data_IF_521825958423
#
_entry.id   IF_521825958423
#
_cell.length_a   1.000
_cell.length_b   1.000
_cell.length_c   1.000
_cell.angle_alpha   90.00
_cell.angle_beta   90.00
_cell.angle_gamma   90.00
#
_symmetry.space_group_name_H-M   'P 1'
#
loop_
_entity.id
_entity.type
_entity.pdbx_description
1 polymer ?
#
# COMPACT_ATOMS: atom_id res chain seq x y z
N UNK A 1 -9.10 -8.06 -16.12
CA UNK A 1 -9.92 -6.21 -16.10
C UNK A 1 -10.75 -6.41 -15.08
N UNK A 2 -11.10 -5.22 -14.69
CA UNK A 2 -11.99 -5.02 -13.35
C UNK A 2 -13.80 -5.30 -14.35
N UNK A 3 -14.47 -5.93 -13.62
CA UNK A 3 -16.18 -6.17 -13.80
C UNK A 3 -16.86 -5.06 -13.04
N UNK A 4 -16.99 -4.18 -14.18
CA UNK A 4 -17.66 -3.26 -13.23
C UNK A 4 -19.40 -3.14 -12.89
N UNK A 5 -19.72 -4.15 -13.58
CA UNK A 5 -21.34 -4.45 -13.64
C UNK A 5 -21.65 -5.31 -11.98
N UNK A 6 -20.33 -5.96 -11.13
CA UNK A 6 -20.77 -6.84 -10.36
C UNK A 6 -19.70 -6.87 -9.02
N UNK A 7 -18.35 -6.43 -9.32
CA UNK A 7 -17.57 -7.17 -8.66
C UNK A 7 -17.15 -6.22 -7.38
N UNK A 8 -17.21 -5.43 -7.40
CA UNK A 8 -17.59 -4.21 -5.86
C UNK A 8 -18.47 -5.15 -4.83
N UNK A 9 -19.13 -6.06 -4.44
CA UNK A 9 -19.30 -6.52 -3.51
C UNK A 9 -19.14 -8.13 -2.91
N UNK A 10 -18.57 -8.37 -4.67
CA UNK A 10 -17.37 -9.63 -4.14
C UNK A 10 -16.60 -9.48 -3.60
N UNK A 11 -15.88 -8.32 -3.67
CA UNK A 11 -14.15 -8.17 -3.65
C UNK A 11 -14.90 -7.33 -2.33
N UNK A 12 -15.60 -6.58 -1.71
CA UNK A 12 -16.31 -6.49 0.03
C UNK A 12 -16.37 -8.13 0.07
N UNK A 13 -16.92 -8.86 0.00
CA UNK A 13 -17.63 -10.11 0.61
C UNK A 13 -16.27 -10.99 1.19
N UNK A 14 -15.07 -10.54 -0.38
CA UNK A 14 -14.10 -11.34 0.28
C UNK A 14 -13.08 -10.86 1.25
N UNK A 15 -13.13 -9.32 1.05
CA UNK A 15 -12.61 -9.02 2.38
C UNK A 15 -12.91 -8.95 3.74
N UNK A 16 -14.84 -8.92 3.45
CA UNK A 16 -15.08 -8.94 5.27
C UNK A 16 -14.86 -10.60 5.49
N UNK A 17 -14.49 -11.37 4.81
CA UNK A 17 -14.37 -12.67 4.79
C UNK A 17 -13.31 -13.60 5.05
N UNK A 18 -12.12 -12.45 4.66
CA UNK A 18 -10.61 -12.81 4.79
C UNK A 18 -10.25 -12.72 6.49
N UNK A 19 -9.88 -14.14 6.18
CA UNK A 19 -9.08 -14.64 7.94
C UNK A 19 -7.84 -15.33 7.56
N UNK A 20 -6.58 -15.01 8.11
CA UNK A 20 -5.04 -16.33 7.64
C UNK A 20 -5.73 -17.47 8.39
N UNK A 21 -4.94 -18.66 8.13
CA UNK A 21 -4.99 -19.46 8.15
C UNK A 21 -4.60 -20.29 9.95
N UNK A 22 -3.75 -19.09 10.59
CA UNK A 22 -3.33 -19.23 11.86
C UNK A 22 -4.24 -18.43 12.68
N UNK A 23 -4.41 -18.79 13.55
CA UNK A 23 -5.44 -18.13 15.08
C UNK A 23 -4.64 -16.85 15.49
N UNK A 24 -4.97 -16.02 15.32
CA UNK A 24 -4.57 -14.95 15.78
C UNK A 24 -3.12 -13.99 15.20
N UNK A 25 -3.11 -14.28 14.00
CA UNK A 25 -2.10 -13.86 13.16
C UNK A 25 -2.68 -12.46 12.21
N UNK A 26 -1.94 -11.91 11.87
CA UNK A 26 -2.40 -10.67 10.92
C UNK A 26 -1.58 -10.63 9.95
N UNK A 27 -2.17 -9.98 8.51
CA UNK A 27 -1.57 -9.75 7.44
C UNK A 27 -1.08 -8.21 7.53
N UNK A 28 0.06 -8.03 7.32
CA UNK A 28 0.94 -6.39 7.51
C UNK A 28 1.09 -6.18 6.31
N UNK A 29 0.53 -5.32 5.71
CA UNK A 29 0.38 -4.62 4.25
C UNK A 29 1.20 -3.05 4.79
N UNK A 30 2.84 -3.21 4.08
CA UNK A 30 3.49 -2.16 4.00
C UNK A 30 3.24 -0.95 2.47
N UNK A 31 2.60 0.49 2.87
CA UNK A 31 2.92 1.10 1.84
C UNK A 31 4.19 1.83 2.08
N UNK A 32 4.72 2.72 0.85
CA UNK A 32 6.01 2.96 0.44
C UNK A 32 5.93 4.09 -0.66
N UNK A 33 6.48 5.11 -0.66
CA UNK A 33 6.19 5.59 -2.01
C UNK A 33 6.99 7.19 -1.42
N UNK A 34 6.55 8.07 -2.94
CA UNK A 34 7.25 9.53 -2.57
C UNK A 34 6.34 9.95 -1.28
N UNK A 35 6.85 11.74 -1.30
CA UNK A 35 6.09 12.35 -0.32
C UNK A 35 4.66 12.61 -1.41
N UNK A 36 3.92 13.10 -0.77
CA UNK A 36 2.28 13.21 -1.98
C UNK A 36 2.45 12.50 -3.03
N UNK A 37 2.66 10.95 -2.65
CA UNK A 37 2.04 9.95 -3.42
C UNK A 37 0.69 9.38 -2.96
N UNK A 38 -0.27 9.89 -2.12
CA UNK A 38 -1.48 9.51 -1.40
C UNK A 38 -1.45 8.40 -0.95
N UNK A 39 -0.14 7.65 0.01
CA UNK A 39 -0.04 6.15 1.12
C UNK A 39 -1.31 6.51 1.78
N UNK A 40 -1.40 7.90 2.97
CA UNK A 40 -2.21 8.05 3.86
C UNK A 40 -3.77 8.41 2.78
N UNK A 41 -4.01 8.73 2.33
CA UNK A 41 -4.73 8.93 1.41
C UNK A 41 -5.77 7.56 0.85
N UNK A 42 -4.66 7.02 0.34
CA UNK A 42 -5.11 5.50 0.29
C UNK A 42 -5.20 4.63 1.35
N UNK A 43 -5.20 4.58 2.09
CA UNK A 43 -5.33 4.02 3.90
C UNK A 43 -6.94 4.87 4.41
N UNK A 44 -7.25 6.31 3.92
CA UNK A 44 -8.71 6.83 4.37
C UNK A 44 -9.80 6.02 3.24
N UNK A 45 -9.00 6.33 1.97
CA UNK A 45 -9.69 5.30 1.06
C UNK A 45 -10.55 3.85 1.54
N UNK A 46 -9.10 2.90 1.90
CA UNK A 46 -9.87 1.54 2.03
C UNK A 46 -10.29 1.49 3.50
N UNK A 47 -10.21 2.66 4.56
CA UNK A 47 -11.17 2.90 4.99
C UNK A 47 -12.67 3.29 5.42
N UNK A 48 -12.28 4.15 4.74
CA UNK A 48 -13.95 4.76 3.93
C UNK A 48 -14.98 3.55 3.73
N UNK A 49 -14.20 2.64 2.55
CA UNK A 49 -14.77 1.93 2.01
C UNK A 49 -15.57 0.51 2.71
N UNK A 50 -14.48 0.37 3.48
CA UNK A 50 -14.88 -0.86 4.62
C UNK A 50 -15.95 -0.13 5.96
N UNK A 51 -15.69 1.20 6.27
CA UNK A 51 -17.31 1.62 6.79
C UNK A 51 -18.15 2.09 6.57
N UNK A 52 -18.21 2.26 5.07
CA UNK A 52 -19.84 2.53 4.62
C UNK A 52 -19.43 3.85 4.41
N UNK A 53 -18.41 4.96 4.48
CA UNK A 53 -18.91 6.28 4.94
C UNK A 53 -17.19 6.97 5.00
N UNK A 54 -17.28 8.13 4.41
CA UNK A 54 -16.31 8.89 4.47
C UNK A 54 -15.68 9.46 5.45
N UNK A 55 -14.02 9.05 6.05
CA UNK A 55 -13.42 8.81 6.60
C UNK A 55 -11.79 9.11 6.64
N UNK A 56 -11.45 10.45 7.66
CA UNK A 56 -10.53 10.83 7.79
C UNK A 56 -9.24 10.02 8.94
N UNK A 57 -8.67 9.08 8.65
CA UNK A 57 -8.04 8.31 9.65
C UNK A 57 -6.95 8.34 10.05
N UNK A 58 -5.88 8.43 8.90
CA UNK A 58 -4.83 8.67 8.38
C UNK A 58 -4.32 9.61 8.30
N UNK A 59 -3.97 10.67 9.21
CA UNK A 59 -3.01 12.20 8.85
C UNK A 59 -1.47 11.66 8.15
N UNK A 60 -1.48 12.89 7.64
CA UNK A 60 0.14 13.38 7.10
C UNK A 60 0.64 13.71 8.26
N UNK A 61 1.38 12.46 9.31
CA UNK A 61 2.46 12.76 9.63
C UNK A 61 3.89 11.99 9.59
N UNK A 62 4.88 12.13 10.25
CA UNK A 62 6.30 12.09 9.50
C UNK A 62 6.68 10.50 10.13
N UNK A 63 5.57 10.07 10.52
CA UNK A 63 5.49 8.29 11.88
C UNK A 63 5.20 7.78 11.05
N UNK A 64 6.15 6.69 11.55
CA UNK A 64 5.48 5.01 11.00
C UNK A 64 4.04 4.61 11.99
N UNK A 65 3.58 4.37 10.97
CA UNK A 65 2.26 4.37 11.89
C UNK A 65 1.16 3.08 11.03
N UNK A 66 0.26 2.42 12.29
CA UNK A 66 -0.18 1.57 11.90
C UNK A 66 -1.61 1.31 12.18
N UNK A 67 -2.09 1.61 11.27
CA UNK A 67 -3.93 1.51 11.13
C UNK A 67 -4.63 0.33 11.12
N UNK A 68 -5.03 -0.49 12.84
CA UNK A 68 -6.26 -0.97 12.34
C UNK A 68 -7.41 -0.72 11.74
N UNK A 69 -8.52 -1.42 10.88
CA UNK A 69 -9.74 -0.84 10.78
C UNK A 69 -10.64 -2.11 11.47
N UNK A 70 -11.29 -1.30 12.02
CA UNK A 70 -12.43 -1.78 12.75
C UNK A 70 -13.67 -2.33 11.60
N UNK A 71 -13.71 -3.64 12.11
CA UNK A 71 -15.23 -4.74 11.26
C UNK A 71 -15.94 -4.51 12.07
N UNK A 72 -17.25 -4.31 11.57
CA UNK A 72 -18.74 -3.65 12.16
C UNK A 72 -18.46 -3.84 13.90
N UNK A 73 -18.59 -4.44 14.85
CA UNK A 73 -18.58 -4.09 16.22
C UNK A 73 -17.63 -3.44 16.98
N UNK A 74 -17.92 -2.56 18.15
CA UNK A 74 -16.06 -1.92 18.42
C UNK A 74 -15.75 -2.96 18.85
N UNK A 75 -14.18 -3.04 18.78
CA UNK A 75 -13.06 -3.51 19.31
C UNK A 75 -13.18 -5.15 18.41
N UNK A 76 -13.72 -5.18 17.45
CA UNK A 76 -13.64 -6.33 16.37
C UNK A 76 -12.91 -5.61 15.06
N UNK A 77 -11.42 -6.08 14.61
CA UNK A 77 -10.82 -5.95 13.45
C UNK A 77 -10.46 -6.74 12.69
N UNK A 78 -10.36 -6.23 11.30
CA UNK A 78 -10.13 -7.02 9.98
C UNK A 78 -8.80 -7.55 10.56
N UNK A 79 -8.43 -8.80 10.04
CA UNK A 79 -6.89 -9.71 10.26
C UNK A 79 -6.20 -9.21 9.44
N UNK A 80 -5.88 -7.79 9.32
CA UNK A 80 -4.88 -6.95 8.59
C UNK A 80 -5.03 -5.75 9.02
N UNK A 81 -3.48 -4.88 8.56
CA UNK A 81 -3.21 -3.57 8.88
C UNK A 81 -2.41 -2.98 8.15
N UNK A 82 -2.79 -1.81 7.42
CA UNK A 82 -1.89 -1.03 6.87
C UNK A 82 -1.06 -0.11 7.61
N UNK A 83 0.55 -0.50 7.33
CA UNK A 83 1.60 0.35 7.70
C UNK A 83 1.64 1.44 6.98
N UNK A 84 1.83 2.66 7.30
CA UNK A 84 2.10 4.22 6.28
C UNK A 84 3.72 4.52 7.11
N UNK A 85 4.57 4.75 6.10
CA UNK A 85 6.07 4.94 6.18
C UNK A 85 6.10 6.59 5.69
N UNK A 86 6.88 7.43 6.37
CA UNK A 86 7.23 8.79 5.57
C UNK A 86 7.32 8.22 4.32
N UNK A 87 7.02 9.68 3.59
CA UNK A 87 7.30 9.26 1.85
C UNK A 87 8.66 10.19 1.72
N UNK A 88 9.35 9.46 0.67
CA UNK A 88 10.52 9.81 0.28
C UNK A 88 11.01 11.46 0.17
N UNK A 89 11.76 12.14 0.74
CA UNK A 89 11.30 13.57 0.00
C UNK A 89 11.92 13.48 -1.46
N UNK A 90 13.55 12.70 -1.33
CA UNK A 90 14.30 13.10 -2.75
C UNK A 90 14.69 11.63 -2.85
N UNK A 91 15.06 10.87 -3.89
CA UNK A 91 15.45 9.50 -4.33
C UNK A 91 17.06 9.73 -3.56
N UNK A 92 17.89 10.45 -3.07
CA UNK A 92 18.95 9.99 -3.04
C UNK A 92 18.93 9.54 -1.07
N UNK A 93 17.80 9.38 -0.64
CA UNK A 93 17.76 8.96 0.43
C UNK A 93 17.86 7.56 1.68
N UNK A 94 19.42 6.89 1.12
CA UNK A 94 19.53 5.88 1.87
C UNK A 94 19.70 5.21 2.84
N UNK A 95 19.32 6.43 4.01
CA UNK A 95 18.84 6.10 5.14
C UNK A 95 17.54 5.50 4.75
N UNK A 96 16.61 6.52 4.60
CA UNK A 96 15.28 5.43 4.09
C UNK A 96 14.80 4.12 3.89
N UNK A 97 16.00 3.69 2.22
CA UNK A 97 15.89 2.36 2.25
C UNK A 97 16.18 1.44 3.54
N UNK A 98 17.37 1.93 3.93
CA UNK A 98 17.75 1.01 5.26
C UNK A 98 16.51 0.82 6.46
N UNK A 99 15.74 1.92 6.74
CA UNK A 99 14.75 1.60 7.78
C UNK A 99 13.45 1.24 6.86
N UNK A 100 13.55 0.95 5.63
CA UNK A 100 12.30 -0.16 5.28
C UNK A 100 12.86 -1.21 5.43
N UNK A 101 14.01 -1.66 5.12
CA UNK A 101 14.73 -2.88 5.41
C UNK A 101 14.32 -3.62 6.58
N UNK A 102 14.75 -2.57 7.65
CA UNK A 102 14.20 -2.74 9.08
C UNK A 102 12.75 -3.25 8.96
N UNK A 103 11.82 -2.46 8.47
CA UNK A 103 10.68 -2.12 8.37
C UNK A 103 9.92 -3.57 7.63
N UNK A 104 10.54 -3.80 7.09
CA UNK A 104 9.85 -5.58 6.03
C UNK A 104 10.57 -6.62 7.40
N UNK A 105 11.45 -6.35 8.26
CA UNK A 105 12.02 -7.61 8.70
C UNK A 105 10.98 -7.62 10.25
N UNK A 106 10.59 -6.18 10.23
CA UNK A 106 9.61 -6.06 11.55
C UNK A 106 10.07 -5.49 12.28
N UNK A 107 11.50 -5.13 12.45
CA UNK A 107 11.98 -4.31 13.55
C UNK A 107 11.87 -2.67 14.04
N UNK A 108 10.89 -2.34 12.93
CA UNK A 108 10.33 -0.87 13.28
C UNK A 108 9.39 -0.84 13.90
N UNK A 109 8.82 -0.28 15.21
CA UNK A 109 7.71 0.20 16.32
C UNK A 109 7.32 1.05 15.58
N UNK A 110 5.79 0.81 16.43
CA UNK A 110 4.86 2.37 15.86
C UNK A 110 4.93 3.46 16.78
N UNK A 111 5.04 4.41 15.83
CA UNK A 111 5.50 5.82 16.77
C UNK A 111 7.06 6.57 16.29
N UNK A 112 7.65 5.54 15.44
CA UNK A 112 8.94 5.73 14.77
C UNK A 112 8.74 7.16 13.92
N UNK A 113 9.40 7.84 14.04
CA UNK A 113 9.73 9.04 13.69
C UNK A 113 11.38 9.05 12.88
N UNK A 114 11.15 8.91 10.98
CA UNK A 114 12.33 8.81 10.63
C UNK A 114 13.28 9.64 10.84
N UNK A 115 14.43 8.99 10.51
CA UNK A 115 15.77 10.24 10.74
C UNK A 115 16.32 10.20 9.59
N UNK A 116 16.39 11.83 8.61
CA UNK A 116 17.38 11.67 7.43
C UNK A 116 18.66 11.28 7.48
N UNK A 117 19.10 11.59 8.38
CA UNK A 117 20.49 11.34 8.92
C UNK A 117 21.26 10.39 9.17
N UNK A 118 20.51 9.54 10.11
CA UNK A 118 20.76 8.08 10.82
C UNK A 118 19.80 6.60 10.72
N UNK A 119 20.15 5.96 10.42
CA UNK A 119 19.28 4.65 10.20
C UNK A 119 18.90 5.04 12.04
N UNK A 120 17.52 4.30 11.79
CA UNK A 120 16.98 3.19 13.48
C UNK A 120 18.51 2.66 13.62
N UNK A 121 18.48 2.84 15.50
CA UNK A 121 19.81 1.97 15.86
C UNK A 121 19.21 1.08 16.49
N UNK A 122 19.87 -0.33 17.17
CA UNK A 122 19.21 -1.30 17.99
C UNK A 122 18.79 -0.88 19.68
N UNK A 123 19.62 0.34 19.68
CA UNK A 123 19.35 1.32 21.38
C UNK A 123 18.39 1.84 21.17
N UNK A 124 17.90 2.29 19.89
CA UNK A 124 16.24 3.02 20.03
C UNK A 124 15.22 2.72 20.59
N UNK A 125 14.48 3.08 20.95
CA UNK A 125 13.41 2.55 21.42
C UNK A 125 12.51 1.95 20.92
N UNK A 126 12.05 3.15 19.70
CA UNK A 126 11.62 2.16 18.64
C UNK A 126 11.59 0.77 17.94
N UNK A 127 13.07 0.53 18.33
CA UNK A 127 13.66 -0.63 17.52
C UNK A 127 13.06 -2.45 18.11
N UNK A 128 12.34 -3.10 17.37
CA UNK A 128 11.59 -4.10 17.81
C UNK A 128 12.89 -5.42 17.40
N UNK A 129 13.89 -5.43 19.16
CA UNK A 129 14.76 -6.52 18.72
C UNK A 129 14.82 -8.16 18.25
N UNK A 130 12.97 -8.41 19.01
CA UNK A 130 12.66 -9.72 18.47
C UNK A 130 11.15 -10.11 17.73
N UNK A 131 11.49 -9.32 16.58
CA UNK A 131 9.90 -9.69 15.74
C UNK A 131 8.88 -10.61 15.34
N UNK A 132 8.20 -10.86 15.99
CA UNK A 132 7.00 -12.14 15.73
C UNK A 132 6.24 -11.91 14.24
N UNK A 133 6.03 -12.82 13.89
CA UNK A 133 5.46 -13.11 12.70
C UNK A 133 4.54 -12.08 12.53
N UNK A 134 3.71 -11.24 13.14
CA UNK A 134 2.88 -10.23 13.10
C UNK A 134 3.48 -8.74 13.04
N UNK A 135 4.70 -9.00 13.11
CA UNK A 135 5.74 -7.56 13.01
C UNK A 135 6.26 -7.62 11.68
N UNK A 136 6.23 -8.63 11.12
CA UNK A 136 7.14 -8.68 10.14
C UNK A 136 6.02 -8.28 8.96
N UNK A 137 6.47 -7.76 7.56
CA UNK A 137 5.61 -7.07 6.66
C UNK A 137 5.51 -8.70 5.32
N UNK A 138 4.27 -8.80 5.36
CA UNK A 138 3.69 -9.94 4.62
C UNK A 138 3.16 -9.50 2.40
N UNK A 139 3.20 -8.09 2.62
CA UNK A 139 3.11 -7.61 1.37
C UNK A 139 3.71 -5.96 1.28
N UNK A 140 4.74 -5.60 0.05
CA UNK A 140 4.94 -4.04 0.25
C UNK A 140 4.21 -3.55 -1.14
N UNK A 141 3.41 -2.64 -0.77
CA UNK A 141 2.56 -1.62 -1.78
C UNK A 141 3.30 -0.66 -2.06
N UNK A 142 3.95 -0.14 -3.29
CA UNK A 142 4.54 1.03 -3.67
C UNK A 142 3.22 1.81 -4.13
N UNK A 143 2.93 2.99 -3.50
CA UNK A 143 2.50 3.64 -3.48
C UNK A 143 2.73 5.20 -4.74
N UNK A 144 2.41 5.14 -5.95
CA UNK A 144 3.05 6.33 -7.08
C UNK A 144 1.82 7.33 -7.60
N UNK A 145 2.08 8.81 -7.43
CA UNK A 145 1.28 9.28 -7.71
C UNK A 145 1.22 9.48 -9.65
N UNK A 146 0.48 9.09 -10.51
CA UNK A 146 -0.07 8.99 -11.49
C UNK A 146 0.01 10.45 -12.30
N UNK A 147 0.02 11.40 -11.95
CA UNK A 147 -0.34 12.79 -12.29
C UNK A 147 1.85 13.21 -12.09
N UNK A 148 2.17 13.07 -11.47
CA UNK A 148 3.82 13.04 -12.02
C UNK A 148 4.06 12.47 -13.18
N UNK A 149 4.77 13.97 -14.25
CA UNK A 149 5.64 13.62 -15.35
C UNK A 149 6.73 12.82 -15.48
N UNK A 150 7.51 12.59 -14.36
CA UNK A 150 8.75 12.08 -13.99
C UNK A 150 8.33 10.93 -13.15
N UNK A 151 7.04 10.41 -12.94
CA UNK A 151 7.15 8.83 -12.56
C UNK A 151 8.28 8.01 -12.75
N UNK A 152 9.45 7.97 -13.84
CA UNK A 152 10.48 7.10 -13.85
C UNK A 152 11.53 8.27 -13.85
N UNK A 153 11.85 9.26 -13.39
CA UNK A 153 13.19 9.80 -13.02
C UNK A 153 14.49 8.79 -12.66
N UNK A 154 15.72 8.75 -13.25
CA UNK A 154 16.69 8.07 -13.07
C UNK A 154 16.67 7.66 -11.11
N UNK A 155 16.58 8.96 -11.00
CA UNK A 155 16.76 8.50 -9.45
C UNK A 155 15.85 8.00 -8.69
N UNK A 156 14.83 8.59 -8.82
CA UNK A 156 13.30 7.72 -8.33
C UNK A 156 13.34 6.52 -8.81
N UNK A 157 13.12 5.94 -9.42
CA UNK A 157 13.22 4.62 -10.56
C UNK A 157 14.28 4.11 -9.75
N UNK A 158 15.04 4.25 -9.72
CA UNK A 158 16.79 3.55 -9.40
C UNK A 158 16.23 3.25 -7.62
N UNK A 159 15.57 4.20 -6.58
CA UNK A 159 15.39 3.50 -5.47
C UNK A 159 13.71 2.92 -5.05
N UNK A 160 13.17 3.35 -5.93
CA UNK A 160 12.33 2.31 -6.10
C UNK A 160 12.41 0.52 -6.09
N UNK A 161 13.12 0.57 -7.25
CA UNK A 161 13.83 -0.53 -7.41
C UNK A 161 15.04 -1.11 -6.57
N UNK A 162 15.49 -0.47 -5.79
CA UNK A 162 16.38 -1.02 -4.30
C UNK A 162 15.35 -1.50 -3.61
N UNK A 163 14.22 -0.50 -2.70
CA UNK A 163 13.75 -1.20 -2.09
C UNK A 163 13.06 -1.90 -2.18
N UNK A 164 12.23 -2.28 -3.74
CA UNK A 164 11.85 -3.56 -4.15
C UNK A 164 12.82 -4.80 -4.12
N UNK A 165 13.56 -4.83 -4.86
CA UNK A 165 15.12 -5.94 -4.58
C UNK A 165 15.05 -6.09 -2.74
N UNK A 166 15.20 -5.53 -1.68
CA UNK A 166 15.27 -5.37 -0.75
C UNK A 166 13.95 -6.60 0.35
N UNK A 167 12.57 -6.49 -0.91
CA UNK A 167 11.65 -7.40 -0.56
C UNK A 167 11.58 -8.25 -1.15
N UNK A 168 12.56 -8.10 -2.13
CA UNK A 168 12.61 -9.92 -3.29
C UNK A 168 13.57 -10.57 -2.33
N UNK A 169 14.64 -9.91 -1.89
CA UNK A 169 15.52 -10.90 -0.95
C UNK A 169 14.82 -11.83 0.45
N UNK A 170 13.41 -11.08 0.58
CA UNK A 170 12.79 -11.56 1.72
C UNK A 170 11.72 -12.71 0.61
N UNK A 171 11.33 -12.68 -0.02
CA UNK A 171 10.32 -13.43 -0.61
C UNK A 171 9.09 -12.33 -0.53
N UNK A 172 9.49 -11.24 0.12
CA UNK A 172 7.70 -10.79 0.07
C UNK A 172 7.26 -9.84 -1.42
N UNK A 173 5.72 -10.25 -1.72
CA UNK A 173 5.24 -9.80 -2.81
C UNK A 173 5.61 -8.69 -3.02
N UNK A 174 5.37 -8.01 -3.95
CA UNK A 174 5.04 -6.54 -4.35
C UNK A 174 4.43 -6.17 -5.34
N UNK A 175 3.25 -5.03 -5.42
CA UNK A 175 2.41 -4.51 -5.65
C UNK A 175 2.84 -2.94 -6.10
N UNK A 176 2.27 -2.08 -7.19
CA UNK A 176 2.36 -0.67 -6.97
C UNK A 176 0.73 0.11 -7.41
N UNK A 177 0.53 1.04 -6.87
CA UNK A 177 -0.82 1.26 -6.88
C UNK A 177 -0.48 2.87 -7.16
N UNK A 178 -1.25 2.76 -8.17
CA UNK A 178 -0.97 4.44 -9.22
C UNK A 178 -2.39 4.99 -8.25
N UNK A 179 -1.82 6.26 -7.83
CA UNK A 179 -3.12 7.10 -7.23
C UNK A 179 -3.59 8.26 -8.08
N UNK A 180 -4.44 9.39 -7.83
CA UNK A 180 -4.07 10.59 -8.55
C UNK A 180 -4.83 10.90 -10.42
N UNK A 181 -5.45 9.61 -10.52
CA UNK A 181 -5.12 9.07 -11.77
C UNK A 181 -6.63 9.97 -12.40
N UNK A 182 -7.43 10.60 -12.00
CA UNK A 182 -8.57 11.51 -11.91
C UNK A 182 -7.31 13.02 -12.51
N UNK A 183 -6.35 13.23 -11.91
CA UNK A 183 -5.35 14.12 -12.29
C UNK A 183 -4.39 13.93 -13.66
N UNK A 184 -4.10 12.54 -13.28
CA UNK A 184 -3.50 12.30 -14.60
C UNK A 184 -3.63 12.01 -16.05
N UNK A 185 -5.03 11.47 -16.06
CA UNK A 185 -5.37 11.35 -17.25
C UNK A 185 -6.87 12.11 -17.41
N UNK A 186 -7.00 12.81 -18.24
CA UNK A 186 -8.11 13.91 -18.34
C UNK A 186 -9.95 13.07 -18.69
N UNK A 187 -9.53 11.85 -19.06
CA UNK A 187 -10.75 10.95 -19.78
C UNK A 187 -11.46 10.35 -18.83
N UNK A 188 -10.60 10.71 -17.15
CA UNK A 188 -11.33 9.34 -16.01
C UNK A 188 -12.19 10.19 -15.47
N UNK A 189 -11.94 11.68 -15.59
CA UNK A 189 -13.04 12.71 -14.87
C UNK A 189 -14.28 12.66 -15.63
N UNK A 190 -14.35 11.63 -17.09
CA UNK A 190 -16.15 11.62 -17.88
C UNK A 190 -16.12 10.26 -17.67
N UNK A 191 -15.21 9.22 -17.46
CA UNK A 191 -15.66 7.57 -17.18
C UNK A 191 -14.80 7.17 -16.62
N UNK A 192 -14.63 7.13 -15.32
CA UNK A 192 -13.35 6.23 -14.19
C UNK A 192 -12.61 4.82 -14.97
N UNK A 193 -13.85 4.31 -16.02
CA UNK A 193 -13.71 3.02 -16.46
C UNK A 193 -12.91 2.83 -17.85
N UNK A 194 -12.07 4.07 -18.36
CA UNK A 194 -11.27 4.09 -19.32
C UNK A 194 -10.15 3.99 -18.14
N UNK A 195 -9.76 3.96 -17.22
CA UNK A 195 -8.33 3.72 -16.50
C UNK A 195 -7.70 2.78 -17.18
N UNK A 196 -8.28 1.68 -17.70
CA UNK A 196 -7.28 0.38 -18.06
C UNK A 196 -6.61 0.87 -19.09
N UNK A 197 -7.28 1.70 -20.59
CA UNK A 197 -6.64 2.31 -21.45
C UNK A 197 -5.49 3.22 -20.93
N UNK A 198 -6.23 4.27 -20.39
CA UNK A 198 -5.15 5.34 -20.01
C UNK A 198 -3.82 4.86 -19.32
N UNK A 199 -3.60 4.36 -18.18
CA UNK A 199 -2.86 3.95 -17.41
C UNK A 199 -1.72 3.20 -18.56
N UNK A 200 -2.15 2.05 -19.56
CA UNK A 200 -1.51 1.11 -19.71
C UNK A 200 0.07 1.60 -20.26
N UNK A 201 0.35 3.01 -20.48
CA UNK A 201 1.80 3.19 -20.97
C UNK A 201 2.86 3.74 -20.17
N UNK A 202 2.13 4.45 -19.04
CA UNK A 202 2.58 5.25 -17.61
C UNK A 202 2.88 3.28 -16.68
N UNK A 203 2.13 2.68 -16.87
CA UNK A 203 2.32 1.79 -15.84
C UNK A 203 3.43 0.42 -16.85
N UNK A 204 3.22 -0.06 -17.96
CA UNK A 204 4.78 -0.12 -18.90
C UNK A 204 6.14 0.27 -18.22
N UNK A 205 5.81 1.47 -18.41
CA UNK A 205 7.27 2.55 -18.27
C UNK A 205 7.84 2.38 -17.04
N UNK A 206 7.12 2.39 -15.93
CA UNK A 206 7.27 2.02 -14.63
C UNK A 206 7.41 0.43 -14.54
N UNK A 207 6.81 -0.37 -14.97
CA UNK A 207 7.17 -1.94 -14.69
C UNK A 207 8.50 -2.00 -15.21
N UNK A 208 8.89 -1.81 -16.59
CA UNK A 208 10.26 -1.77 -17.22
C UNK A 208 11.43 -1.10 -15.99
N UNK A 209 11.49 0.10 -15.77
CA UNK A 209 12.16 0.64 -14.99
C UNK A 209 12.16 0.39 -13.61
N UNK A 210 11.44 0.01 -12.57
CA UNK A 210 11.34 -0.60 -11.47
C UNK A 210 11.51 -2.25 -11.60
N UNK A 211 10.94 -2.94 -12.37
CA UNK A 211 10.61 -4.09 -12.48
C UNK A 211 9.51 -4.72 -11.28
N UNK A 212 8.26 -4.16 -11.21
CA UNK A 212 7.44 -4.48 -10.70
C UNK A 212 6.48 -5.22 -12.15
N UNK A 213 6.02 -6.11 -12.05
CA UNK A 213 5.48 -7.06 -13.41
C UNK A 213 4.19 -5.84 -13.96
N UNK A 214 3.36 -5.74 -14.71
CA UNK A 214 2.57 -5.47 -15.25
C UNK A 214 0.98 -5.81 -14.50
N UNK A 215 0.98 -6.87 -14.06
CA UNK A 215 -0.26 -7.50 -13.63
C UNK A 215 -0.17 -7.71 -12.00
N UNK A 216 0.71 -6.47 -11.80
CA UNK A 216 1.16 -6.28 -10.10
C UNK A 216 1.05 -4.74 -10.04
N UNK A 217 0.36 -4.13 -10.97
CA UNK A 217 0.49 -2.15 -11.39
C UNK A 217 -1.43 -1.95 -11.75
N UNK A 218 -1.42 -1.43 -9.78
CA UNK A 218 -3.23 -1.29 -9.58
C UNK A 218 -3.34 0.27 -9.99
N UNK A 219 -4.59 0.62 -9.84
CA UNK A 219 -4.71 2.34 -10.02
C UNK A 219 -5.94 2.11 -9.22
N UNK A 220 -5.92 3.49 -8.99
CA UNK A 220 -6.94 3.61 -8.28
C UNK A 220 -7.45 5.35 -7.91
N UNK A 221 -8.63 5.99 -7.77
CA UNK A 221 -8.75 7.10 -7.27
C UNK A 221 -8.96 7.09 -5.94
N UNK A 222 -8.60 7.70 -5.28
CA UNK A 222 -8.55 8.12 -3.52
C UNK A 222 -10.04 8.73 -3.32
N UNK A 223 -10.18 8.23 -2.28
CA UNK A 223 -11.67 9.75 -1.58
C UNK A 223 -10.00 10.80 -0.63
N UNK A 224 -10.44 12.04 -1.37
CA UNK A 224 -9.44 13.14 -0.73
C UNK A 224 -10.83 14.12 -1.34
N UNK A 225 -12.01 14.50 -1.65
CA UNK A 225 -12.91 15.62 -1.93
C UNK A 225 -14.19 15.64 -2.12
N UNK A 226 -14.32 14.00 -2.06
CA UNK A 226 -16.09 13.74 -2.24
C UNK A 226 -16.57 13.74 -0.88
N UNK A 227 -17.96 14.20 -0.56
CA UNK A 227 -18.67 13.62 0.59
C UNK A 227 -19.21 12.69 0.90
N UNK A 228 -19.11 11.26 -0.01
CA UNK A 228 -19.87 10.34 -0.44
C UNK A 228 -19.71 9.47 -1.35
N UNK A 229 -19.35 8.05 -0.91
CA UNK A 229 -19.18 7.13 -1.55
C UNK A 229 -19.53 6.74 -2.92
N UNK A 230 -19.09 6.55 -3.82
CA UNK A 230 -19.30 6.39 -5.29
C UNK A 230 -18.78 4.91 -5.81
N UNK A 231 -19.53 4.51 -6.00
CA UNK A 231 -19.64 2.82 -6.56
C UNK A 231 -18.38 2.37 -7.48
N UNK A 232 -18.10 3.14 -8.44
CA UNK A 232 -16.69 2.78 -8.86
C UNK A 232 -15.65 3.51 -8.72
N UNK A 233 -15.51 4.27 -7.76
CA UNK A 233 -14.20 4.29 -6.71
C UNK A 233 -14.21 3.22 -5.62
N UNK A 234 -15.38 3.28 -4.76
CA UNK A 234 -15.19 1.74 -4.15
C UNK A 234 -14.93 0.05 -4.82
N UNK A 235 -15.08 0.62 -6.15
CA UNK A 235 -14.58 -0.85 -7.07
C UNK A 235 -13.58 -0.84 -6.81
N UNK A 236 -12.60 0.04 -7.38
CA UNK A 236 -10.72 0.28 -7.61
C UNK A 236 -10.53 0.16 -6.31
N UNK A 237 -10.56 0.27 -5.71
CA UNK A 237 -10.21 0.49 -3.92
C UNK A 237 -10.37 -1.08 -3.58
N UNK A 238 -11.64 -1.32 -3.77
CA UNK A 238 -11.65 -3.14 -2.68
C UNK A 238 -11.38 -4.13 -4.01
N UNK A 239 -11.47 -4.11 -5.69
CA UNK A 239 -10.65 -4.66 -6.08
C UNK A 239 -8.88 -5.10 -6.23
N UNK A 240 -8.61 -3.64 -6.02
CA UNK A 240 -7.37 -3.73 -5.21
C UNK A 240 -6.58 -4.03 -4.08
N UNK A 241 -7.27 -4.07 -3.02
CA UNK A 241 -6.95 -4.22 -1.69
C UNK A 241 -7.40 -6.13 -1.80
N UNK A 242 -8.33 -6.36 -2.29
CA UNK A 242 -8.79 -8.15 -2.70
C UNK A 242 -7.18 -8.66 -2.58
N UNK A 243 -6.78 -8.10 -4.34
CA UNK A 243 -5.19 -8.75 -4.79
C UNK A 243 -4.04 -8.42 -3.39
N UNK A 244 -4.07 -7.16 -2.93
CA UNK A 244 -2.92 -7.05 -2.29
C UNK A 244 -3.09 -8.02 -1.26
N UNK A 245 -4.29 -8.49 -0.14
CA UNK A 245 -4.64 -9.17 0.67
C UNK A 245 -4.15 -10.65 0.03
N UNK A 246 -4.69 -11.17 -1.44
CA UNK A 246 -4.87 -11.85 -1.36
C UNK A 246 -2.60 -12.89 -1.97
N UNK A 247 -2.06 -11.55 -2.43
CA UNK A 247 -0.98 -12.06 -2.13
C UNK A 247 0.11 -11.75 -1.30
N UNK A 248 -0.11 -11.32 -0.37
CA UNK A 248 0.16 -11.25 1.20
C UNK A 248 -0.25 -12.38 1.81
N UNK A 249 -1.41 -12.85 1.94
CA UNK A 249 -1.61 -14.23 2.28
C UNK A 249 -1.05 -15.12 1.76
N UNK A 250 -0.98 -15.31 0.36
CA UNK A 250 -0.16 -16.33 -0.48
C UNK A 250 1.09 -16.75 0.28
N UNK A 251 1.49 -15.30 0.80
CA UNK A 251 3.00 -15.22 1.06
C UNK A 251 3.41 -15.76 2.61
N UNK A 252 2.27 -15.51 3.30
CA UNK A 252 2.16 -15.34 4.97
C UNK A 252 1.82 -17.15 5.39
N UNK A 253 0.65 -17.80 4.39
CA UNK A 253 0.35 -19.45 4.33
C UNK A 253 2.18 -20.15 4.14
N UNK A 254 2.89 -19.75 2.83
CA UNK A 254 4.47 -19.83 3.01
C UNK A 254 5.30 -19.97 4.11
N UNK A 255 5.12 -18.95 4.54
CA UNK A 255 5.86 -18.64 6.17
C UNK A 255 5.51 -19.72 7.03
N UNK A 256 4.09 -19.89 6.97
CA UNK A 256 4.03 -20.93 8.40
C UNK A 256 4.26 -22.59 8.15
N UNK A 257 4.11 -22.94 6.93
CA UNK A 257 4.71 -23.95 5.69
C UNK A 257 6.19 -24.44 6.48
N UNK A 258 7.51 -23.10 6.77
CA UNK A 258 8.56 -23.35 6.84
C UNK A 258 9.29 -23.48 8.07
#
# INVERSE_FOLDING_TARGET
EINWSGDKYTDLQFVNDYNPQTEGQQLRILLHGLSGAGKSSFINSVHSVLKGRISALALVDGIYTTYKIEKGNPNTFYPFVLNDMIGMKNANDRVHVKDIKRALRGHVKDGYTFNPVYKLSKEDPYYNESPTINNKVHILVCVIDASTDDLCGENVAATLRDIRLEASELGIPQVAVFTKIDEAFPEIKQDIRNIYKSKKLKAKKFSVNVGIPMNCIFAVQNYHSEMHLHNDIDTLILSTLRRIIAFGDDFLNKQNMC
#
